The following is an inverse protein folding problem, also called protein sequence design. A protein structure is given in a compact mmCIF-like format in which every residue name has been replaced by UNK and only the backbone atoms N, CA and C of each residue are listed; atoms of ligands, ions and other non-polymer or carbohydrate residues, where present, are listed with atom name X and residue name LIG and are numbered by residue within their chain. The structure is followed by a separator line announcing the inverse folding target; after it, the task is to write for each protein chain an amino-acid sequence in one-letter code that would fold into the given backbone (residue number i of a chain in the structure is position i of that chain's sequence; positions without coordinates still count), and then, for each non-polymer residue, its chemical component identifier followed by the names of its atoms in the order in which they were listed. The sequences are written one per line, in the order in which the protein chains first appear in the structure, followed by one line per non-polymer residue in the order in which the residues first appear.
data_IF_592537030445
#
_entry.id   IF_592537030445
#
_cell.length_a   1.000
_cell.length_b   1.000
_cell.length_c   1.000
_cell.angle_alpha   90.00
_cell.angle_beta   90.00
_cell.angle_gamma   90.00
#
_symmetry.space_group_name_H-M   'P 1'
#
loop_
_entity.id
_entity.type
_entity.pdbx_description
1 polymer ?
#
# COMPACT_ATOMS: atom_id res chain seq x y z
N UNK A 1 12.72 12.76 -23.58
CA UNK A 1 12.93 11.93 -22.32
C UNK A 1 14.33 12.97 -21.13
N UNK A 2 13.69 13.52 -20.16
CA UNK A 2 12.66 12.52 -18.99
C UNK A 2 11.83 13.88 -18.80
N UNK A 3 10.45 13.81 -18.21
CA UNK A 3 9.20 14.57 -17.51
C UNK A 3 9.34 13.88 -16.36
N UNK A 4 10.11 13.51 -15.49
CA UNK A 4 9.40 12.70 -13.95
C UNK A 4 10.10 13.17 -13.18
N UNK A 5 10.64 14.67 -12.48
CA UNK A 5 11.35 14.75 -11.82
C UNK A 5 10.82 15.48 -10.73
N UNK A 6 9.08 16.24 -11.36
CA UNK A 6 8.34 16.81 -10.65
C UNK A 6 8.01 16.73 -9.24
N UNK A 7 8.21 15.39 -8.79
CA UNK A 7 7.07 15.01 -7.46
C UNK A 7 7.73 14.79 -6.22
N UNK A 8 8.91 14.02 -5.69
CA UNK A 8 9.86 13.33 -5.00
C UNK A 8 9.66 14.41 -3.53
N UNK A 9 9.81 15.68 -4.01
CA UNK A 9 9.30 16.85 -2.63
C UNK A 9 8.18 16.65 -2.63
N UNK A 10 6.90 16.74 -3.32
CA UNK A 10 5.55 16.57 -3.52
C UNK A 10 5.10 15.46 -2.83
N UNK A 11 5.15 14.30 -2.83
CA UNK A 11 5.44 12.73 -2.04
C UNK A 11 5.85 12.62 -0.91
N UNK A 12 6.97 13.66 -0.65
CA UNK A 12 7.21 13.73 0.62
C UNK A 12 6.56 14.67 1.50
N UNK A 13 6.52 15.86 0.78
CA UNK A 13 4.87 16.27 1.35
C UNK A 13 3.73 16.04 1.85
N UNK A 14 3.33 14.64 0.96
CA UNK A 14 1.91 14.18 1.46
C UNK A 14 2.66 12.96 2.27
N UNK A 15 3.49 12.48 2.33
CA UNK A 15 4.17 11.49 3.34
C UNK A 15 4.32 12.20 4.93
N UNK A 16 4.26 13.52 4.95
CA UNK A 16 3.97 14.60 6.39
C UNK A 16 2.83 15.20 6.75
N UNK A 17 2.12 15.00 5.42
CA UNK A 17 0.67 15.82 5.34
C UNK A 17 -0.23 15.24 6.84
N UNK A 18 -0.42 16.31 7.68
CA UNK A 18 -1.51 15.39 8.57
C UNK A 18 -2.96 15.19 7.94
N UNK A 19 -2.86 15.92 7.15
CA UNK A 19 -4.41 16.00 6.26
C UNK A 19 -5.09 15.05 5.75
N UNK A 20 -4.09 14.27 5.17
CA UNK A 20 -3.80 12.98 4.37
C UNK A 20 -3.82 11.80 4.93
N UNK A 21 -5.42 11.07 4.95
CA UNK A 21 -5.47 10.51 5.78
C UNK A 21 -4.32 8.78 5.95
N UNK A 22 -4.13 8.49 7.29
CA UNK A 22 -3.18 7.58 7.92
C UNK A 22 -4.27 6.09 7.71
N UNK A 23 -4.11 5.29 7.19
CA UNK A 23 -5.24 3.99 7.30
C UNK A 23 -4.24 3.19 8.22
N UNK A 24 -3.24 2.95 8.41
CA UNK A 24 -2.28 2.23 9.17
C UNK A 24 -1.00 2.57 9.28
N UNK A 25 -0.28 2.50 10.27
CA UNK A 25 1.21 2.99 10.35
C UNK A 25 1.63 1.38 11.54
N UNK A 26 3.06 1.07 11.52
CA UNK A 26 3.80 0.23 12.14
C UNK A 26 4.87 0.33 11.81
N UNK A 27 5.97 -0.41 12.64
CA UNK A 27 6.98 -1.28 12.88
C UNK A 27 6.86 -2.66 11.55
N UNK A 28 8.10 -2.90 11.07
CA UNK A 28 8.20 -3.91 10.28
C UNK A 28 10.02 -4.10 9.79
N UNK A 29 10.35 -5.32 9.49
CA UNK A 29 11.32 -5.49 9.65
C UNK A 29 11.60 -5.58 7.77
N UNK A 30 12.26 -5.00 6.69
CA UNK A 30 12.12 -5.35 5.76
C UNK A 30 13.39 -5.85 5.57
N UNK A 31 13.66 -6.92 4.67
CA UNK A 31 14.60 -7.96 3.97
C UNK A 31 15.63 -7.05 2.89
N UNK A 32 16.86 -6.78 3.33
CA UNK A 32 17.55 -6.07 2.14
C UNK A 32 18.92 -6.91 2.48
N UNK A 33 19.84 -7.31 1.12
CA UNK A 33 20.56 -8.13 1.13
C UNK A 33 20.82 -9.31 1.73
N UNK A 34 19.76 -10.21 1.97
CA UNK A 34 19.66 -11.10 2.96
C UNK A 34 19.96 -11.03 4.63
N UNK A 35 20.11 -9.51 4.67
CA UNK A 35 19.46 -9.04 6.17
C UNK A 35 18.37 -8.38 6.43
N UNK A 36 17.75 -8.78 7.85
CA UNK A 36 16.07 -7.84 8.39
C UNK A 36 16.40 -6.75 9.15
N UNK A 37 16.19 -5.62 8.12
CA UNK A 37 16.52 -4.27 9.00
C UNK A 37 15.21 -3.92 9.12
N UNK A 38 14.87 -3.04 10.59
CA UNK A 38 13.52 -2.30 11.07
C UNK A 38 13.47 -0.91 10.72
N UNK A 39 12.54 -1.08 10.12
CA UNK A 39 11.64 0.26 9.51
C UNK A 39 10.40 0.54 10.06
N UNK A 40 10.29 1.78 9.69
CA UNK A 40 8.46 2.24 9.96
C UNK A 40 7.76 2.47 8.85
N UNK A 41 6.84 2.00 8.40
CA UNK A 41 6.09 1.64 7.70
C UNK A 41 4.33 2.77 7.59
N UNK A 42 4.22 3.35 7.20
CA UNK A 42 2.82 4.04 7.01
C UNK A 42 1.89 4.17 5.64
N UNK A 43 0.79 3.79 5.56
CA UNK A 43 -0.18 3.57 4.47
C UNK A 43 -1.07 4.74 4.93
N UNK A 44 -0.85 5.59 3.63
CA UNK A 44 -1.64 6.56 3.42
C UNK A 44 -2.38 6.37 2.49
N UNK A 45 -3.51 6.49 1.78
CA UNK A 45 -4.61 6.07 0.79
C UNK A 45 -4.26 4.79 0.26
N UNK A 46 -3.66 4.91 -1.17
CA UNK A 46 -3.08 3.67 -1.66
C UNK A 46 -1.43 3.14 -1.74
N UNK A 47 -0.83 4.78 -1.07
CA UNK A 47 0.91 4.91 -1.25
C UNK A 47 1.10 4.11 0.16
N UNK A 48 2.01 3.26 0.14
CA UNK A 48 2.73 3.15 1.34
C UNK A 48 4.26 3.37 1.81
N UNK A 49 4.64 4.22 2.52
CA UNK A 49 5.88 5.04 3.05
C UNK A 49 6.55 4.52 3.84
N UNK A 50 7.69 4.08 3.37
CA UNK A 50 8.37 3.52 4.38
C UNK A 50 10.23 4.16 5.02
N UNK A 51 10.25 4.44 6.34
CA UNK A 51 10.86 5.38 6.84
C UNK A 51 11.42 4.02 7.37
N UNK A 52 13.31 4.81 7.74
CA UNK A 52 14.11 4.03 8.67
C UNK A 52 13.77 3.78 10.12
N UNK A 53 13.31 4.63 10.33
CA UNK A 53 12.23 5.02 12.08
C UNK A 53 11.05 5.59 11.89
N UNK A 54 10.30 5.07 13.11
CA UNK A 54 9.16 6.22 13.48
C UNK A 54 9.71 7.40 14.21
N UNK A 55 9.11 8.61 13.34
CA UNK A 55 9.61 10.53 13.40
C UNK A 55 10.95 10.76 12.94
N UNK A 56 11.11 9.49 12.00
CA UNK A 56 12.18 10.08 11.44
C UNK A 56 12.81 11.18 10.60
N UNK A 57 13.63 11.94 10.71
CA UNK A 57 13.23 13.79 9.73
C UNK A 57 13.94 13.17 8.83
N UNK A 58 14.52 12.04 7.75
CA UNK A 58 14.83 11.87 6.59
C UNK A 58 13.35 11.31 5.89
N UNK A 59 13.44 11.78 4.46
CA UNK A 59 12.20 11.50 3.59
C UNK A 59 12.63 9.44 3.94
N UNK A 60 11.00 9.56 3.61
CA UNK A 60 11.25 7.87 3.28
C UNK A 60 11.98 6.87 2.22
N UNK A 61 12.92 5.93 2.72
CA UNK A 61 14.15 5.67 1.33
C UNK A 61 12.80 4.60 0.65
N UNK A 62 11.81 4.23 1.16
CA UNK A 62 11.32 3.42 0.16
C UNK A 62 9.52 4.11 -0.31
N UNK A 63 8.83 4.14 -1.84
CA UNK A 63 7.61 4.35 -1.43
C UNK A 63 7.32 3.46 -2.70
N UNK A 64 6.04 2.88 -2.02
CA UNK A 64 5.17 1.94 -3.03
C UNK A 64 4.08 2.49 -3.73
N UNK A 65 3.41 2.36 -4.53
CA UNK A 65 2.06 2.27 -4.80
C UNK A 65 1.10 1.50 -5.15
N UNK A 66 0.42 0.99 -4.24
CA UNK A 66 -0.11 -0.56 -3.58
C UNK A 66 -0.70 -1.07 -5.39
N UNK A 67 -1.84 0.34 -5.66
CA UNK A 67 -2.61 -0.69 -6.93
C UNK A 67 -1.67 -1.38 -7.60
N UNK A 68 -0.39 -1.15 -8.38
CA UNK A 68 -0.02 -1.82 -8.91
C UNK A 68 0.99 -2.75 -8.19
N UNK A 69 0.59 -3.68 -7.07
CA UNK A 69 1.29 -4.59 -6.91
C UNK A 69 0.34 -5.86 -6.12
N UNK A 70 0.91 -6.74 -6.19
CA UNK A 70 0.62 -8.04 -5.06
C UNK A 70 1.01 -8.28 -3.97
N UNK A 71 -0.05 -8.62 -3.43
CA UNK A 71 0.28 -9.24 -1.93
C UNK A 71 0.29 -10.30 -1.47
N UNK A 72 1.19 -11.18 -0.84
CA UNK A 72 1.36 -12.34 -0.91
C UNK A 72 2.28 -12.98 0.79
N UNK A 73 1.68 -13.90 0.89
CA UNK A 73 2.35 -14.53 2.36
C UNK A 73 3.58 -15.41 2.16
N UNK A 74 4.23 -15.15 2.56
CA UNK A 74 5.54 -15.88 2.35
C UNK A 74 5.60 -17.33 2.78
N UNK A 75 6.54 -18.14 2.38
CA UNK A 75 6.66 -19.35 3.33
C UNK A 75 8.12 -18.94 3.93
N UNK A 76 7.70 -19.25 5.45
CA UNK A 76 8.71 -18.52 6.58
C UNK A 76 9.40 -19.63 7.22
N UNK A 77 9.41 -20.89 6.49
CA UNK A 77 10.12 -22.41 6.51
C UNK A 77 11.56 -21.77 5.56
N UNK A 78 11.07 -21.72 4.64
CA UNK A 78 12.27 -20.76 3.59
C UNK A 78 12.99 -19.68 3.92
N UNK A 79 11.95 -19.01 4.29
CA UNK A 79 12.84 -17.47 4.76
C UNK A 79 13.68 -17.88 6.29
N UNK A 80 13.38 -18.79 7.08
CA UNK A 80 13.73 -18.51 8.45
C UNK A 80 13.32 -17.50 9.27
N UNK A 81 11.98 -16.68 9.08
CA UNK A 81 11.48 -15.30 9.56
C UNK A 81 9.88 -14.98 9.43
N UNK A 82 9.21 -15.49 10.94
CA UNK A 82 7.59 -15.81 10.83
C UNK A 82 7.23 -14.12 10.69
N UNK A 83 6.11 -14.51 9.91
CA UNK A 83 5.37 -13.48 9.80
C UNK A 83 5.67 -12.42 8.67
N UNK A 84 5.61 -12.96 7.63
CA UNK A 84 6.13 -12.35 6.32
C UNK A 84 5.41 -12.31 4.88
N UNK A 85 5.30 -11.19 4.53
CA UNK A 85 4.47 -10.74 3.24
C UNK A 85 5.58 -10.38 2.43
N UNK A 86 5.70 -10.32 0.87
CA UNK A 86 5.80 -9.55 -0.28
C UNK A 86 4.71 -8.82 -0.84
N UNK A 87 5.52 -7.55 -1.17
CA UNK A 87 4.89 -6.77 -2.02
C UNK A 87 5.61 -6.67 -3.38
N UNK A 88 4.89 -7.32 -4.16
CA UNK A 88 5.29 -7.44 -5.96
C UNK A 88 5.03 -6.60 -7.05
N UNK A 89 5.53 -5.45 -7.45
CA UNK A 89 5.41 -4.76 -8.98
C UNK A 89 4.68 -5.46 -9.91
N UNK A 90 3.78 -5.45 -10.24
CA UNK A 90 2.90 -6.70 -11.38
C UNK A 90 3.84 -5.91 -12.59
N UNK A 91 3.72 -4.65 -12.77
CA UNK A 91 4.89 -4.23 -14.16
C UNK A 91 6.25 -4.80 -14.14
N UNK A 92 7.15 -4.48 -13.33
CA UNK A 92 8.34 -4.79 -13.14
C UNK A 92 8.83 -5.64 -12.32
N UNK A 93 8.28 -6.54 -11.42
CA UNK A 93 8.55 -7.83 -11.31
C UNK A 93 9.14 -7.42 -9.71
N UNK A 94 9.86 -6.26 -9.71
CA UNK A 94 10.66 -5.98 -8.60
C UNK A 94 9.54 -6.06 -7.35
N UNK A 95 10.19 -6.84 -6.03
CA UNK A 95 9.67 -7.17 -4.99
C UNK A 95 10.46 -7.17 -4.21
N UNK A 96 9.47 -6.97 -2.42
CA UNK A 96 9.85 -6.40 -1.29
C UNK A 96 9.30 -7.11 -0.19
N UNK A 97 9.99 -7.92 0.66
CA UNK A 97 9.91 -8.87 1.53
C UNK A 97 9.75 -8.10 3.27
N UNK A 98 8.84 -8.13 3.56
CA UNK A 98 8.77 -7.60 4.93
C UNK A 98 8.03 -8.69 6.01
N UNK A 99 8.66 -8.44 7.25
CA UNK A 99 8.43 -8.88 8.55
C UNK A 99 7.43 -8.18 9.50
N UNK A 100 6.29 -8.83 9.88
CA UNK A 100 5.64 -8.26 10.76
C UNK A 100 6.66 -8.85 12.36
N UNK A 101 5.95 -7.64 13.55
CA UNK A 101 6.34 -8.07 14.92
C UNK A 101 5.56 -9.43 15.40
N UNK A 102 4.18 -9.58 15.32
CA UNK A 102 3.22 -10.41 15.38
C UNK A 102 2.25 -10.92 14.14
N UNK A 103 1.22 -11.83 14.47
CA UNK A 103 0.59 -12.40 13.70
C UNK A 103 -0.67 -11.01 13.33
N UNK A 104 -1.18 -10.10 14.42
CA UNK A 104 -2.01 -9.19 14.37
C UNK A 104 -1.77 -8.00 13.54
N UNK A 105 -0.97 -7.93 13.52
CA UNK A 105 0.30 -6.61 12.98
C UNK A 105 0.10 -7.27 11.56
N UNK A 106 0.74 -8.07 10.63
CA UNK A 106 0.75 -8.95 9.48
C UNK A 106 -0.63 -8.99 8.99
N UNK A 107 -1.80 -9.58 9.41
CA UNK A 107 -3.04 -9.82 9.18
C UNK A 107 -3.99 -8.43 9.03
N UNK A 108 -3.45 -7.11 9.75
CA UNK A 108 -3.52 -5.80 9.22
C UNK A 108 -3.41 -5.19 8.09
N UNK A 109 -1.88 -5.47 7.91
CA UNK A 109 -1.02 -4.73 6.45
C UNK A 109 -1.80 -5.64 5.24
N UNK A 110 -2.02 -6.95 5.48
CA UNK A 110 -2.38 -8.48 4.79
C UNK A 110 -4.08 -7.41 4.02
N UNK A 111 -4.78 -7.18 5.28
CA UNK A 111 -6.01 -7.07 5.07
C UNK A 111 -5.89 -5.60 4.01
N UNK A 112 -5.40 -4.47 4.79
CA UNK A 112 -5.25 -3.30 4.19
C UNK A 112 -4.89 -2.96 2.83
N UNK A 113 -3.68 -3.71 2.84
CA UNK A 113 -2.90 -3.78 1.72
C UNK A 113 -3.83 -4.54 0.48
N UNK A 114 -4.05 -5.23 0.81
CA UNK A 114 -4.93 -6.65 -0.18
C UNK A 114 -6.58 -5.64 -0.53
N UNK A 115 -7.16 -4.98 0.58
CA UNK A 115 -8.13 -4.23 0.27
C UNK A 115 -8.58 -2.94 -0.54
N UNK A 116 -7.45 -2.24 -0.65
CA UNK A 116 -7.22 -1.29 -1.65
C UNK A 116 -7.84 -0.81 -2.86
N UNK A 117 -7.28 -1.90 -3.64
CA UNK A 117 -8.38 -2.19 -5.00
C UNK A 117 -9.67 -2.62 -4.88
N UNK A 118 -10.13 -3.26 -3.67
CA UNK A 118 -11.56 -3.87 -3.72
C UNK A 118 -12.83 -2.85 -3.34
N UNK A 119 -12.41 -1.92 -2.19
CA UNK A 119 -13.11 -0.73 -2.12
C UNK A 119 -13.46 0.15 -3.11
N UNK A 120 -12.43 0.37 -3.54
CA UNK A 120 -12.58 1.16 -5.01
C UNK A 120 -13.50 0.61 -6.10
N UNK A 121 -13.28 -0.52 -6.47
CA UNK A 121 -14.13 -1.39 -7.46
C UNK A 121 -15.27 -1.40 -7.20
N UNK A 122 -15.76 -1.76 -5.68
CA UNK A 122 -16.86 -1.83 -5.24
C UNK A 122 -17.97 -0.88 -4.74
N UNK A 123 -17.21 0.42 -4.65
CA UNK A 123 -17.44 1.75 -4.91
C UNK A 123 -17.82 2.03 -6.20
N UNK A 124 -16.66 1.48 -7.40
CA UNK A 124 -17.30 2.63 -8.46
C UNK A 124 -18.12 1.39 -9.27
N UNK A 125 -18.80 0.28 -8.70
CA UNK A 125 -19.04 -0.24 -9.46
C UNK A 125 -20.79 -0.22 -9.18
N UNK A 126 -20.54 0.20 -7.92
CA UNK A 126 -21.78 0.55 -7.01
C UNK A 126 -22.27 2.19 -7.87
N UNK A 127 -21.17 2.92 -7.91
CA UNK A 127 -21.37 4.23 -8.10
C UNK A 127 -22.03 3.60 -10.21
N UNK A 128 -21.78 3.24 -10.29
CA UNK A 128 -21.94 2.75 -12.18
C UNK A 128 -23.77 1.88 -12.10
N UNK A 129 -23.76 1.07 -11.22
CA UNK A 129 -25.02 0.44 -11.00
C UNK A 129 -25.96 1.88 -10.80
N UNK A 130 -25.91 2.52 -9.81
CA UNK A 130 -26.30 3.79 -9.39
C UNK A 130 -27.00 4.15 -10.75
N UNK A 131 -25.99 4.86 -11.77
CA UNK A 131 -25.86 5.28 -12.70
C UNK A 131 -27.12 4.96 -13.98
N UNK A 132 -26.76 3.58 -14.24
CA UNK A 132 -27.65 2.54 -15.36
C UNK A 132 -29.03 2.69 -14.76
N UNK A 133 -29.34 2.99 -13.38
CA UNK A 133 -30.84 2.45 -12.77
C UNK A 133 -31.44 4.28 -13.00
N UNK A 134 -30.82 5.57 -12.81
CA UNK A 134 -31.32 6.67 -13.06
C UNK A 134 -31.53 6.49 -14.78
N UNK A 135 -30.65 6.33 -15.19
CA UNK A 135 -30.89 6.22 -16.84
C UNK A 135 -32.45 5.56 -17.45
N UNK A 136 -32.28 4.12 -16.96
CA UNK A 136 -33.78 3.23 -16.78
C UNK A 136 -34.89 3.60 -16.44
N UNK A 137 -34.51 4.36 -15.52
CA UNK A 137 -36.16 5.00 -14.71
C UNK A 137 -36.65 6.31 -15.54
N UNK A 138 -35.62 7.33 -16.18
CA UNK A 138 -35.55 8.47 -16.89
C UNK A 138 -36.47 7.76 -18.30
N UNK A 139 -36.08 6.71 -18.58
CA UNK A 139 -36.57 6.16 -19.75
C UNK A 139 -38.01 5.65 -19.79
N UNK A 140 -38.61 5.08 -18.69
CA UNK A 140 -39.64 4.51 -18.45
C UNK A 140 -40.81 5.38 -17.75
N UNK A 141 -40.20 6.99 -17.55
CA UNK A 141 -41.18 7.58 -17.21
C UNK A 141 -41.00 9.05 -18.48
N UNK A 142 -40.94 8.50 -19.56
CA UNK A 142 -41.12 9.37 -20.92
C UNK A 142 -42.16 8.01 -21.65
#
# INVERSE_FOLDING_TARGET
MPRMLANASSLYRLASDPNFERRFAANLQLQQDLRWRQCYAVLKANLLFVFGKQDDPEPPFLILIIEDCFIELCDENKLGKDFTFEIKYKTTGNSYIFAAEDFKTLERWVSLLTITPIDYMLLSKQSFAEQIERVQNAESES
#
